data_IF_558449513268
#
_entry.id   IF_558449513268
#
_cell.length_a   1.000
_cell.length_b   1.000
_cell.length_c   1.000
_cell.angle_alpha   90.00
_cell.angle_beta   90.00
_cell.angle_gamma   90.00
#
_symmetry.space_group_name_H-M   'P 1'
#
loop_
_entity.id
_entity.type
_entity.pdbx_description
1 polymer ?
#
# COMPACT_ATOMS: atom_id res chain seq x y z
N UNK A 1 -20.42 -32.27 -7.41
CA UNK A 1 -20.17 -31.38 -7.11
C UNK A 1 -19.94 -30.57 -8.04
N UNK A 2 -20.25 -30.54 -9.14
CA UNK A 2 -19.87 -30.11 -10.52
C UNK A 2 -20.62 -29.15 -10.72
N UNK A 3 -21.65 -28.09 -9.90
CA UNK A 3 -22.53 -26.88 -10.37
C UNK A 3 -22.14 -25.60 -9.78
N UNK A 4 -20.40 -25.95 -9.32
CA UNK A 4 -19.83 -24.43 -8.94
C UNK A 4 -19.36 -23.93 -10.50
N UNK A 5 -18.26 -24.38 -10.94
CA UNK A 5 -17.27 -23.72 -12.08
C UNK A 5 -18.61 -23.03 -13.14
N UNK A 6 -19.30 -24.31 -13.37
CA UNK A 6 -20.35 -23.13 -14.85
C UNK A 6 -21.15 -21.98 -14.25
N UNK A 7 -22.29 -22.33 -12.88
CA UNK A 7 -22.49 -21.07 -12.25
C UNK A 7 -21.68 -20.05 -12.27
N UNK A 8 -20.25 -20.27 -11.71
CA UNK A 8 -19.85 -18.90 -11.86
C UNK A 8 -18.95 -18.19 -13.07
N UNK A 9 -19.02 -19.25 -14.27
CA UNK A 9 -18.51 -18.64 -15.55
C UNK A 9 -19.60 -17.97 -16.17
N UNK A 10 -20.75 -18.80 -15.85
CA UNK A 10 -22.50 -17.93 -16.24
C UNK A 10 -22.89 -16.40 -15.31
N UNK A 11 -21.91 -16.34 -14.22
CA UNK A 11 -22.34 -15.02 -13.40
C UNK A 11 -21.54 -14.34 -14.26
N UNK A 12 -20.46 -14.66 -14.39
CA UNK A 12 -18.93 -13.55 -15.49
C UNK A 12 -19.62 -13.28 -16.44
N UNK A 13 -19.86 -13.78 -17.19
CA UNK A 13 -20.67 -13.76 -18.65
C UNK A 13 -21.86 -12.96 -18.68
N UNK A 14 -22.84 -13.33 -17.53
CA UNK A 14 -24.24 -11.78 -17.12
C UNK A 14 -23.26 -10.78 -16.63
N UNK A 15 -22.29 -10.87 -15.93
CA UNK A 15 -21.82 -9.52 -15.32
C UNK A 15 -21.25 -8.70 -16.24
N UNK A 16 -20.61 -9.20 -17.29
CA UNK A 16 -19.83 -8.60 -18.03
C UNK A 16 -20.66 -8.15 -19.89
N UNK A 17 -21.89 -9.23 -19.83
CA UNK A 17 -23.08 -8.63 -21.14
C UNK A 17 -23.40 -7.23 -20.59
N UNK A 18 -23.74 -6.72 -19.02
CA UNK A 18 -24.94 -5.12 -19.69
C UNK A 18 -23.35 -3.85 -18.87
N UNK A 19 -23.37 -3.21 -19.57
CA UNK A 19 -22.52 -1.82 -18.86
C UNK A 19 -22.54 -1.71 -18.16
N UNK A 20 -21.10 -1.72 -17.49
CA UNK A 20 -21.10 -1.24 -15.71
C UNK A 20 -19.93 -0.35 -15.11
N UNK A 21 -19.38 -0.76 -14.44
CA UNK A 21 -17.71 0.36 -14.08
C UNK A 21 -16.52 -1.03 -14.28
N UNK A 22 -15.67 -0.40 -15.06
CA UNK A 22 -14.42 -1.56 -14.57
C UNK A 22 -13.50 -0.44 -13.71
N UNK A 23 -13.33 -0.29 -12.20
CA UNK A 23 -12.37 0.00 -11.11
C UNK A 23 -10.78 -0.44 -11.67
N UNK A 24 -9.82 0.64 -11.97
CA UNK A 24 -8.37 -0.18 -12.22
C UNK A 24 -7.62 0.53 -10.68
N UNK A 25 -7.09 -0.26 -9.85
CA UNK A 25 -6.34 0.54 -8.45
C UNK A 25 -4.98 0.74 -9.19
N UNK A 26 -4.95 2.12 -9.06
CA UNK A 26 -3.12 3.02 -9.39
C UNK A 26 -2.53 3.08 -7.73
N UNK A 27 -1.72 1.81 -7.43
CA UNK A 27 -1.21 2.37 -6.30
C UNK A 27 0.41 3.22 -6.62
N UNK A 28 0.71 3.07 -7.33
CA UNK A 28 2.02 4.39 -7.83
C UNK A 28 3.18 3.41 -7.68
N UNK A 29 2.88 2.17 -7.45
CA UNK A 29 3.94 0.84 -7.77
C UNK A 29 4.11 0.51 -9.17
N UNK A 30 4.60 -0.25 -9.69
CA UNK A 30 5.11 -0.50 -11.14
C UNK A 30 3.90 -2.08 -11.83
N UNK A 31 3.60 -2.70 -10.94
CA UNK A 31 2.61 -3.83 -11.07
C UNK A 31 1.32 -3.10 -11.47
N UNK A 32 0.70 -1.90 -10.42
CA UNK A 32 -0.59 -1.46 -10.79
C UNK A 32 -0.49 -0.85 -12.17
N UNK A 33 0.61 0.41 -12.32
CA UNK A 33 0.77 0.45 -13.99
C UNK A 33 1.15 -0.15 -14.49
N UNK A 34 1.72 -1.34 -15.16
CA UNK A 34 1.89 -2.38 -16.04
C UNK A 34 0.46 -2.79 -15.76
N UNK A 35 -0.69 -2.95 -15.49
CA UNK A 35 -1.66 -3.23 -15.00
C UNK A 35 -2.67 -2.93 -15.85
N UNK A 36 -2.55 -1.23 -15.86
CA UNK A 36 -3.08 -0.17 -16.60
C UNK A 36 -2.51 0.08 -17.89
N UNK A 37 -1.41 -0.04 -18.11
CA UNK A 37 -0.63 -0.28 -19.51
C UNK A 37 -0.73 -1.42 -20.30
N UNK A 38 -1.24 -2.40 -19.59
CA UNK A 38 -1.58 -3.88 -20.24
C UNK A 38 -3.46 -3.47 -21.38
N UNK A 39 -4.17 -3.00 -19.66
CA UNK A 39 -4.96 -2.90 -20.58
C UNK A 39 -5.88 -1.97 -21.47
N UNK A 40 -5.06 -0.87 -21.56
CA UNK A 40 -4.61 0.17 -22.41
C UNK A 40 -4.30 -0.52 -23.84
N UNK A 41 -3.00 -1.06 -24.03
CA UNK A 41 -2.34 -1.59 -25.18
C UNK A 41 -2.96 -2.87 -25.83
N UNK A 42 -3.68 -3.40 -24.88
CA UNK A 42 -4.50 -5.12 -25.48
C UNK A 42 -5.78 -4.26 -26.08
N UNK A 43 -6.32 -2.90 -25.87
CA UNK A 43 -7.22 -2.42 -26.45
C UNK A 43 -8.73 -2.79 -25.43
N UNK A 44 -8.92 -3.32 -24.03
CA UNK A 44 -9.50 -4.05 -23.14
C UNK A 44 -10.57 -2.80 -22.90
N UNK A 45 -9.77 -1.61 -22.46
CA UNK A 45 -9.92 -0.25 -22.01
C UNK A 45 -11.13 0.24 -22.63
N UNK A 46 -10.55 0.61 -24.14
CA UNK A 46 -11.01 1.30 -25.24
C UNK A 46 -12.32 0.31 -25.91
N UNK A 47 -12.16 -0.75 -26.03
CA UNK A 47 -13.66 -1.73 -26.13
C UNK A 47 -14.86 -1.53 -24.83
N UNK A 48 -14.21 -1.43 -23.72
CA UNK A 48 -15.49 -1.37 -22.78
C UNK A 48 -16.21 -0.01 -22.77
N UNK A 49 -15.03 0.98 -22.96
CA UNK A 49 -15.74 2.66 -23.20
C UNK A 49 -16.76 2.73 -24.66
N UNK A 50 -16.37 2.21 -25.49
CA UNK A 50 -16.84 1.71 -26.81
C UNK A 50 -18.31 0.95 -26.48
N UNK A 51 -18.58 0.05 -25.51
CA UNK A 51 -19.42 -0.76 -25.18
C UNK A 51 -20.43 -0.41 -24.29
N UNK A 52 -20.22 1.56 -23.86
CA UNK A 52 -20.69 2.40 -22.69
C UNK A 52 -20.27 1.83 -21.32
N UNK A 53 -19.15 0.94 -20.88
CA UNK A 53 -18.49 0.85 -19.09
C UNK A 53 -18.08 2.26 -19.44
N UNK A 54 -18.06 2.72 -17.85
CA UNK A 54 -16.62 3.57 -17.80
C UNK A 54 -15.63 3.17 -17.07
N UNK A 55 -15.13 4.08 -17.31
CA UNK A 55 -13.46 3.26 -16.30
C UNK A 55 -12.95 4.16 -15.40
N UNK A 56 -12.82 4.19 -13.90
CA UNK A 56 -12.68 4.58 -12.86
C UNK A 56 -11.47 4.15 -12.66
N UNK A 57 -10.20 4.71 -12.59
CA UNK A 57 -8.79 4.88 -11.43
C UNK A 57 -9.21 5.25 -9.85
N UNK A 58 -8.81 4.45 -9.59
CA UNK A 58 -8.63 4.69 -7.48
C UNK A 58 -7.08 4.34 -6.98
N UNK A 59 -7.18 5.18 -6.08
CA UNK A 59 -5.51 5.34 -5.32
C UNK A 59 -6.20 5.30 -4.01
N UNK A 60 -5.79 4.18 -3.15
CA UNK A 60 -6.62 3.89 -1.12
C UNK A 60 -4.83 4.91 -1.35
N UNK A 61 -5.21 5.90 -0.16
CA UNK A 61 -4.63 6.55 -0.08
C UNK A 61 -4.03 6.77 1.73
N UNK A 62 -3.18 6.10 2.21
CA UNK A 62 -3.19 5.77 3.39
C UNK A 62 -2.02 7.01 4.49
N UNK A 63 -1.74 7.98 3.49
CA UNK A 63 -0.90 9.60 4.07
C UNK A 63 0.42 9.07 4.78
N UNK A 64 1.13 7.42 4.40
CA UNK A 64 2.19 7.07 4.43
C UNK A 64 3.11 7.22 3.41
N UNK A 65 2.99 7.28 2.33
CA UNK A 65 3.25 7.18 1.55
C UNK A 65 4.75 7.91 1.07
N UNK A 66 5.54 8.02 0.74
CA UNK A 66 6.49 8.75 0.25
C UNK A 66 6.31 10.39 -0.83
N UNK A 67 6.73 11.31 -0.73
CA UNK A 67 6.52 12.00 -1.77
C UNK A 67 6.65 11.67 -3.17
N UNK A 68 7.37 11.49 -3.16
CA UNK A 68 7.58 10.43 -5.18
C UNK A 68 6.54 10.17 -5.72
N UNK A 69 5.67 9.14 -4.62
CA UNK A 69 5.08 8.42 -5.02
C UNK A 69 3.54 9.55 -5.34
N UNK A 70 3.20 10.35 -4.66
CA UNK A 70 2.13 11.26 -4.86
C UNK A 70 2.59 11.85 -6.08
N UNK A 71 3.43 12.40 -6.22
CA UNK A 71 3.87 13.15 -7.73
C UNK A 71 4.26 12.30 -8.96
N UNK A 72 4.74 10.94 -8.46
CA UNK A 72 3.94 9.78 -9.60
C UNK A 72 2.87 9.66 -9.97
N UNK A 73 1.88 10.05 -9.29
CA UNK A 73 0.65 9.36 -9.23
C UNK A 73 -0.27 10.63 -10.02
N UNK A 74 0.42 11.66 -9.67
CA UNK A 74 0.00 12.96 -10.54
C UNK A 74 0.32 12.93 -12.00
N UNK A 75 1.46 12.45 -12.16
CA UNK A 75 1.88 12.14 -13.19
C UNK A 75 0.86 11.45 -14.08
N UNK A 76 0.79 10.15 -13.49
CA UNK A 76 -0.35 8.87 -14.00
C UNK A 76 -1.62 9.92 -14.69
N UNK A 77 -2.47 10.33 -13.54
CA UNK A 77 -3.70 11.37 -14.07
C UNK A 77 -3.51 11.96 -15.04
N UNK A 78 -2.49 12.48 -15.50
CA UNK A 78 -2.19 13.39 -16.66
C UNK A 78 -2.60 12.63 -17.99
N UNK A 79 -2.26 11.20 -18.07
CA UNK A 79 -2.47 10.12 -18.34
C UNK A 79 -3.75 9.60 -18.78
N UNK A 80 -4.35 9.42 -17.32
CA UNK A 80 -5.64 8.15 -17.62
C UNK A 80 -6.35 8.95 -16.82
N UNK A 81 -6.82 10.45 -16.80
CA UNK A 81 -7.53 10.87 -16.28
C UNK A 81 -8.06 11.18 -14.93
N UNK A 82 -8.97 11.93 -13.91
CA UNK A 82 -9.11 11.59 -12.71
C UNK A 82 -8.92 9.86 -12.28
N UNK A 83 -7.94 10.01 -10.91
CA UNK A 83 -8.16 8.98 -10.18
C UNK A 83 -8.74 9.42 -8.88
N UNK A 84 -9.50 8.58 -8.90
CA UNK A 84 -9.80 8.61 -7.22
C UNK A 84 -8.99 8.58 -5.77
N UNK A 85 -9.08 9.73 -5.37
CA UNK A 85 -8.24 9.32 -3.86
C UNK A 85 -9.34 8.90 -2.71
N UNK A 86 -9.10 7.30 -2.67
CA UNK A 86 -9.86 6.60 -1.31
C UNK A 86 -9.14 6.97 -0.45
N UNK A 87 -9.75 7.03 0.85
CA UNK A 87 -9.27 7.41 2.00
C UNK A 87 -10.32 6.75 3.36
N UNK A 88 -9.80 6.55 4.43
CA UNK A 88 -10.47 6.41 5.61
C UNK A 88 -10.87 7.71 6.39
N UNK A 89 -12.01 8.10 6.38
CA UNK A 89 -12.01 9.29 7.76
C UNK A 89 -12.57 9.48 8.64
N UNK A 90 -10.66 9.93 9.50
CA UNK A 90 -10.97 9.99 10.70
C UNK A 90 -10.87 11.33 11.62
N UNK A 91 -12.64 11.68 11.90
CA UNK A 91 -12.75 13.05 12.65
C UNK A 91 -12.06 13.75 13.31
N UNK A 92 -11.31 14.65 13.74
CA UNK A 92 -11.49 15.37 15.21
C UNK A 92 -12.43 16.08 15.38
N UNK A 93 -12.78 16.54 16.58
CA UNK A 93 -13.44 17.59 17.02
C UNK A 93 -13.70 18.87 16.14
N UNK A 94 -15.06 19.46 15.67
CA UNK A 94 -14.91 20.17 14.88
C UNK A 94 -14.23 20.00 13.48
N UNK A 95 -13.88 18.97 13.02
CA UNK A 95 -13.12 19.28 12.09
C UNK A 95 -13.71 19.12 10.57
N UNK A 96 -13.51 19.76 9.16
CA UNK A 96 -14.50 19.27 8.10
C UNK A 96 -13.16 18.31 7.63
N UNK A 97 -13.91 17.77 6.70
CA UNK A 97 -13.21 16.59 5.53
C UNK A 97 -12.14 17.40 4.72
N UNK A 98 -10.93 16.41 4.54
CA UNK A 98 -10.08 16.93 3.39
C UNK A 98 -10.55 16.80 2.19
N UNK A 99 -10.24 18.22 1.60
CA UNK A 99 -10.68 18.37 0.20
C UNK A 99 -10.16 17.62 -0.51
N UNK A 100 -10.39 16.82 -1.83
CA UNK A 100 -9.66 15.78 -3.06
C UNK A 100 -9.76 14.10 -2.25
N UNK A 101 -10.78 13.84 -1.45
CA UNK A 101 -10.66 13.02 -1.38
C UNK A 101 -12.09 12.12 -1.66
N UNK A 102 -12.03 10.90 -1.58
CA UNK A 102 -13.29 10.21 -1.68
C UNK A 102 -13.25 9.20 -0.26
N UNK A 103 -14.14 9.99 0.72
CA UNK A 103 -14.06 9.66 1.66
C UNK A 103 -14.96 8.29 2.11
N UNK A 104 -14.11 7.05 3.01
CA UNK A 104 -15.33 6.28 3.59
C UNK A 104 -14.99 6.90 5.01
N UNK A 105 -16.30 6.80 5.83
CA UNK A 105 -16.53 7.68 7.25
C UNK A 105 -16.73 5.91 7.84
N UNK A 106 -15.65 5.31 8.71
CA UNK A 106 -16.08 4.52 9.91
C UNK A 106 -17.02 4.35 10.65
N UNK A 107 -17.51 3.02 10.95
CA UNK A 107 -18.66 3.06 11.80
C UNK A 107 -19.05 3.79 12.79
N UNK A 108 -17.78 3.73 13.53
CA UNK A 108 -18.04 4.39 15.15
C UNK A 108 -18.16 5.67 15.01
N UNK A 109 -17.58 6.25 14.15
CA UNK A 109 -17.13 7.81 13.14
C UNK A 109 -18.92 8.16 12.79
N UNK A 110 -19.21 7.54 12.29
CA UNK A 110 -21.02 7.76 11.82
C UNK A 110 -21.83 7.90 12.89
N UNK A 111 -21.29 7.25 14.24
CA UNK A 111 -22.16 7.57 15.37
C UNK A 111 -22.02 8.58 16.37
N UNK A 112 -21.70 9.79 15.36
CA UNK A 112 -20.73 10.78 15.77
C UNK A 112 -19.84 11.14 16.54
N UNK A 113 -19.25 10.41 17.01
CA UNK A 113 -17.59 9.62 17.67
C UNK A 113 -16.33 10.38 16.81
N UNK A 114 -15.47 11.80 17.43
CA UNK A 114 -14.77 11.89 16.44
C UNK A 114 -13.57 11.87 17.49
N UNK A 115 -12.22 12.39 17.66
CA UNK A 115 -11.34 12.13 18.07
C UNK A 115 -11.69 13.38 19.49
N UNK A 116 -10.55 12.85 20.53
CA UNK A 116 -10.80 13.81 21.39
C UNK A 116 -9.90 15.20 21.23
N UNK A 117 -10.58 16.45 21.37
CA UNK A 117 -9.22 17.47 20.78
C UNK A 117 -7.92 17.33 21.07
N UNK A 118 -6.92 16.58 22.62
CA UNK A 118 -5.93 16.51 22.87
C UNK A 118 -5.21 15.65 21.30
N UNK A 119 -6.04 14.30 21.02
CA UNK A 119 -5.57 13.37 19.77
C UNK A 119 -5.88 13.68 18.36
N UNK A 120 -6.97 14.61 18.43
CA UNK A 120 -6.83 15.25 17.33
C UNK A 120 -5.37 16.35 16.95
N UNK A 121 -5.36 17.50 17.83
CA UNK A 121 -4.02 17.89 17.87
C UNK A 121 -2.65 17.22 17.71
N UNK A 122 -2.76 16.19 18.77
CA UNK A 122 -1.61 14.72 18.23
C UNK A 122 -1.30 14.17 16.44
N UNK A 123 -2.35 14.26 16.34
CA UNK A 123 -2.51 13.39 14.78
C UNK A 123 -2.38 14.65 13.71
N UNK A 124 -3.06 16.11 14.33
CA UNK A 124 -2.51 16.80 13.04
C UNK A 124 -0.88 17.58 13.50
N UNK A 125 -0.37 17.58 14.59
CA UNK A 125 0.97 17.75 15.15
C UNK A 125 2.19 16.71 13.74
N UNK A 126 1.55 15.48 14.36
CA UNK A 126 2.75 14.56 13.63
C UNK A 126 1.68 14.09 11.51
N UNK A 127 0.73 14.68 11.41
CA UNK A 127 0.53 15.26 9.90
C UNK A 127 1.70 15.78 9.10
N UNK A 128 1.60 17.47 9.86
CA UNK A 128 2.50 18.56 9.48
C UNK A 128 3.74 17.98 9.83
N UNK A 129 4.30 17.21 10.49
CA UNK A 129 5.64 16.94 10.19
C UNK A 129 6.03 15.88 8.75
N UNK A 130 4.99 15.26 8.78
CA UNK A 130 4.91 14.07 7.64
C UNK A 130 4.85 14.80 6.15
N UNK A 131 4.71 16.50 6.48
CA UNK A 131 4.25 17.28 5.09
C UNK A 131 3.19 17.18 4.61
N UNK A 132 1.78 16.51 5.48
CA UNK A 132 0.61 16.07 5.02
C UNK A 132 -0.41 16.86 5.52
N UNK A 133 -1.51 17.25 4.62
CA UNK A 133 -3.04 17.68 5.32
C UNK A 133 -3.64 17.01 6.50
N UNK A 134 -3.50 15.30 5.82
CA UNK A 134 -4.31 14.10 6.08
C UNK A 134 -3.20 12.85 5.90
N UNK A 135 -3.65 11.98 7.29
CA UNK A 135 -2.95 11.21 7.00
C UNK A 135 -4.08 9.67 7.76
N UNK A 136 -4.98 9.28 7.06
CA UNK A 136 -5.55 8.10 7.49
C UNK A 136 -4.88 7.01 8.69
N UNK A 137 -3.68 6.92 8.39
CA UNK A 137 -2.88 6.11 8.96
C UNK A 137 -2.63 6.15 10.42
N UNK A 138 -2.25 7.67 10.43
CA UNK A 138 -1.67 8.35 11.70
C UNK A 138 -2.84 8.38 12.67
N UNK A 139 -4.21 9.19 11.81
CA UNK A 139 -5.13 8.78 12.98
C UNK A 139 -6.26 7.98 13.23
N UNK A 140 -5.96 6.73 12.53
CA UNK A 140 -6.16 5.11 12.96
C UNK A 140 -5.06 4.97 14.28
N UNK A 141 -3.88 5.07 14.56
CA UNK A 141 -2.55 4.85 15.35
C UNK A 141 -3.13 5.64 16.41
N UNK A 142 -3.74 7.21 16.43
CA UNK A 142 -4.10 8.14 17.41
C UNK A 142 -5.23 7.52 18.17
N UNK A 143 -5.87 6.82 17.22
CA UNK A 143 -7.59 7.00 17.46
C UNK A 143 -7.56 5.44 18.23
N UNK A 144 -6.71 4.55 17.93
CA UNK A 144 -6.70 2.91 18.79
C UNK A 144 -5.33 3.08 19.73
N UNK A 145 -4.65 4.44 19.94
CA UNK A 145 -3.81 4.11 20.56
C UNK A 145 -2.89 2.97 20.26
N UNK A 146 -2.74 2.60 19.06
CA UNK A 146 -1.90 1.35 18.70
C UNK A 146 -1.47 1.46 17.41
N UNK A 147 0.04 1.33 17.01
CA UNK A 147 0.34 0.61 15.81
C UNK A 147 0.37 -0.30 14.70
N UNK A 148 0.09 -0.63 13.86
CA UNK A 148 0.26 -1.68 12.89
C UNK A 148 1.36 -2.20 13.02
N UNK A 149 1.05 -4.19 13.49
CA UNK A 149 2.50 -5.33 12.99
C UNK A 149 2.46 -6.12 11.94
N UNK A 150 3.43 -6.68 11.55
CA UNK A 150 3.05 -7.96 10.60
C UNK A 150 2.08 -9.09 11.02
N UNK A 151 1.91 -9.25 12.79
CA UNK A 151 0.45 -10.22 12.73
C UNK A 151 -0.41 -9.03 12.90
N UNK A 152 -0.24 -8.14 13.43
CA UNK A 152 -2.01 -7.46 13.28
C UNK A 152 -1.99 -6.62 12.05
N UNK A 153 -2.04 -6.55 10.75
CA UNK A 153 -2.36 -5.51 9.66
C UNK A 153 -3.45 -4.89 9.41
N UNK A 154 -4.21 -4.39 10.28
CA UNK A 154 -5.15 -3.38 10.27
C UNK A 154 -5.03 -2.19 9.33
N UNK A 155 -3.92 -1.87 9.38
CA UNK A 155 -3.66 -1.10 8.52
C UNK A 155 -4.10 -1.25 7.01
N UNK A 156 -3.72 -2.44 6.63
CA UNK A 156 -4.39 -3.24 5.01
C UNK A 156 -5.33 -3.07 5.30
N UNK A 157 -5.85 -3.23 6.22
CA UNK A 157 -7.87 -3.18 5.91
C UNK A 157 -8.66 -2.11 5.98
N UNK A 158 -8.24 -1.15 7.10
CA UNK A 158 -8.55 0.03 7.59
C UNK A 158 -8.16 1.38 6.56
N UNK A 159 -7.16 1.25 6.22
CA UNK A 159 -6.64 2.21 5.03
C UNK A 159 -6.49 1.98 3.65
N UNK A 160 -6.97 0.61 2.86
CA UNK A 160 -6.35 0.23 1.78
C UNK A 160 -7.91 0.07 1.32
N UNK A 161 -8.08 -1.59 2.06
CA UNK A 161 -8.97 -2.65 1.42
C UNK A 161 -10.75 -1.62 1.78
N UNK A 162 -11.23 -1.25 2.70
CA UNK A 162 -12.47 -0.71 3.24
C UNK A 162 -12.89 0.32 2.48
N UNK A 163 -12.00 1.44 2.22
CA UNK A 163 -12.05 2.81 1.65
C UNK A 163 -12.09 2.13 0.22
N UNK A 164 -11.62 0.92 -0.97
CA UNK A 164 -11.44 0.66 -1.89
C UNK A 164 -13.00 0.03 -2.14
N UNK A 165 -13.76 -0.73 -1.29
CA UNK A 165 -14.75 -1.24 -0.98
C UNK A 165 -15.82 -0.09 -1.24
N UNK A 166 -15.65 0.90 -0.18
CA UNK A 166 -16.30 2.11 -0.19
C UNK A 166 -16.63 2.23 -1.38
N UNK A 167 -15.87 2.58 -2.08
CA UNK A 167 -16.12 3.74 -3.06
C UNK A 167 -16.68 2.15 -4.57
N UNK A 168 -16.32 1.07 -4.34
CA UNK A 168 -16.67 -0.11 -5.11
C UNK A 168 -18.71 -0.09 -5.15
N UNK A 169 -19.00 -0.05 -3.94
CA UNK A 169 -20.25 0.34 -3.41
C UNK A 169 -21.26 1.17 -4.36
N UNK A 170 -20.40 2.48 -4.64
CA UNK A 170 -21.06 3.55 -5.15
C UNK A 170 -20.90 3.39 -6.78
N UNK A 171 -20.06 2.12 -7.69
CA UNK A 171 -19.97 1.61 -8.59
C UNK A 171 -21.70 0.84 -9.15
N UNK A 172 -21.35 1.01 -10.42
CA UNK A 172 -22.44 -0.10 -11.45
C UNK A 172 -21.49 -0.98 -11.56
N UNK A 173 -22.38 -2.58 -10.84
CA UNK A 173 -21.87 -4.03 -11.34
C UNK A 173 -20.53 -3.83 -11.67
N UNK A 174 -19.61 -3.41 -10.96
CA UNK A 174 -17.93 -3.44 -11.21
C UNK A 174 -17.46 -4.69 -11.22
N UNK A 175 -16.59 -4.09 -11.84
CA UNK A 175 -14.86 -5.08 -12.28
C UNK A 175 -13.92 -4.47 -11.34
N UNK A 176 -13.63 -5.24 -10.60
CA UNK A 176 -12.18 -4.56 -9.40
C UNK A 176 -10.87 -4.79 -10.21
N UNK A 177 -10.57 -4.08 -11.03
CA UNK A 177 -8.94 -5.02 -11.53
C UNK A 177 -7.78 -4.58 -10.36
N UNK A 178 -6.55 -5.35 -10.01
CA UNK A 178 -5.52 -5.75 -9.18
C UNK A 178 -4.31 -5.92 -9.71
N UNK A 179 -4.07 -5.22 -9.66
CA UNK A 179 -2.02 -5.59 -9.92
C UNK A 179 -1.41 -5.97 -9.10
N UNK A 180 -1.42 -7.77 -8.72
CA UNK A 180 -1.30 -8.16 -8.53
C UNK A 180 -0.30 -9.47 -9.41
N UNK A 181 0.76 -10.10 -9.09
CA UNK A 181 1.54 -11.46 -9.27
C UNK A 181 1.73 -12.78 -8.50
N UNK A 182 1.59 -13.41 -9.11
CA UNK A 182 1.54 -14.87 -8.59
C UNK A 182 3.54 -14.83 -7.89
N UNK A 183 4.48 -14.52 -8.36
CA UNK A 183 6.04 -14.24 -8.28
C UNK A 183 6.25 -13.58 -6.72
N UNK A 184 5.18 -13.01 -6.52
CA UNK A 184 5.28 -11.96 -5.11
C UNK A 184 5.53 -12.36 -3.97
N UNK A 185 4.62 -13.60 -3.76
CA UNK A 185 4.40 -14.29 -2.45
C UNK A 185 3.12 -15.74 -2.91
N UNK A 186 3.57 -16.80 -1.90
CA UNK A 186 2.61 -18.26 -1.75
C UNK A 186 1.26 -17.78 -2.13
N UNK A 187 0.46 -16.52 -0.91
CA UNK A 187 -0.66 -16.32 -0.96
C UNK A 187 -1.25 -15.52 -2.27
N UNK A 188 0.13 -14.88 -2.81
CA UNK A 188 -0.52 -14.11 -3.98
C UNK A 188 -0.55 -15.17 -5.05
N UNK A 189 0.18 -16.20 -5.11
CA UNK A 189 0.20 -17.26 -6.10
C UNK A 189 -1.11 -18.32 -5.88
N UNK A 190 -1.57 -18.47 -4.89
CA UNK A 190 -2.91 -19.02 -4.27
C UNK A 190 -4.16 -18.61 -4.90
N UNK A 191 -4.22 -17.34 -5.32
CA UNK A 191 -5.44 -16.42 -5.87
C UNK A 191 -5.33 -16.36 -7.44
N UNK A 192 -6.67 -16.57 -8.12
CA UNK A 192 -7.15 -17.05 -9.23
C UNK A 192 -7.38 -15.82 -9.97
N UNK A 193 -7.19 -15.97 -11.55
CA UNK A 193 -7.07 -14.63 -11.83
C UNK A 193 -8.31 -13.95 -12.34
N UNK A 194 -9.41 -14.93 -12.12
CA UNK A 194 -10.94 -14.12 -11.96
C UNK A 194 -11.56 -14.69 -10.91
N UNK A 195 -12.31 -14.01 -9.77
CA UNK A 195 -13.05 -14.18 -8.78
C UNK A 195 -14.45 -13.61 -8.53
N UNK A 196 -15.50 -14.28 -8.22
CA UNK A 196 -16.22 -13.25 -7.46
C UNK A 196 -15.68 -13.41 -6.16
N UNK A 197 -15.66 -11.43 -5.48
CA UNK A 197 -15.10 -11.39 -3.87
C UNK A 197 -15.94 -10.93 -2.74
N UNK A 198 -16.14 -12.20 -2.38
CA UNK A 198 -17.88 -11.48 -1.32
C UNK A 198 -16.96 -10.28 -0.52
N UNK A 199 -15.75 -10.55 0.28
CA UNK A 199 -15.07 -9.17 0.84
C UNK A 199 -15.19 -7.86 -0.11
N UNK A 200 -15.27 -7.92 -1.63
CA UNK A 200 -15.45 -6.45 -2.24
C UNK A 200 -16.95 -6.41 -2.87
N UNK A 201 -17.60 -7.55 -2.86
CA UNK A 201 -19.30 -7.34 -3.42
C UNK A 201 -19.09 -7.27 -4.85
N UNK A 202 -18.16 -7.76 -5.53
CA UNK A 202 -17.39 -7.53 -6.68
C UNK A 202 -16.53 -8.42 -7.53
N UNK A 203 -17.05 -8.74 -9.26
CA UNK A 203 -15.94 -9.54 -9.77
C UNK A 203 -14.38 -8.72 -9.63
N UNK A 204 -13.42 -9.61 -8.95
CA UNK A 204 -11.85 -8.94 -9.14
C UNK A 204 -11.33 -9.97 -10.08
N UNK A 205 -10.49 -8.91 -10.95
CA UNK A 205 -9.65 -9.58 -11.86
C UNK A 205 -7.95 -8.90 -11.91
N UNK A 206 -6.85 -10.00 -11.55
CA UNK A 206 -5.38 -10.34 -12.02
C UNK A 206 -4.85 -10.18 -13.34
N UNK A 207 -5.50 -9.17 -14.57
CA UNK A 207 -4.93 -9.63 -15.19
C UNK A 207 -3.29 -9.85 -16.19
N UNK A 208 -2.26 -9.56 -14.99
CA UNK A 208 -0.75 -9.68 -14.47
C UNK A 208 -0.36 -10.66 -13.66
N UNK A 209 -1.40 -11.69 -13.34
CA UNK A 209 -1.19 -12.56 -11.94
C UNK A 209 0.00 -13.53 -12.55
N UNK A 210 -0.10 -13.80 -13.82
CA UNK A 210 1.24 -14.66 -13.85
C UNK A 210 2.48 -14.41 -14.92
N UNK A 211 2.37 -12.94 -14.70
CA UNK A 211 3.22 -12.24 -15.25
C UNK A 211 5.11 -12.46 -14.23
N UNK A 212 6.32 -12.64 -15.17
CA UNK A 212 7.29 -12.27 -14.27
C UNK A 212 7.03 -10.75 -13.98
N UNK A 213 8.36 -10.38 -13.08
CA UNK A 213 9.10 -8.88 -12.64
C UNK A 213 8.96 -8.22 -14.21
N UNK A 214 10.51 -9.25 -15.23
CA UNK A 214 10.87 -8.62 -15.91
C UNK A 214 10.10 -8.20 -17.01
N UNK A 215 8.42 -8.96 -17.50
CA UNK A 215 7.74 -8.62 -18.13
C UNK A 215 7.58 -7.39 -17.86
N UNK A 216 6.95 -6.93 -16.90
CA UNK A 216 6.68 -5.94 -16.27
C UNK A 216 7.22 -4.63 -16.45
N UNK A 217 8.85 -4.77 -16.50
CA UNK A 217 9.66 -3.85 -16.68
C UNK A 217 9.97 -3.58 -17.97
N UNK A 218 9.68 -4.48 -18.82
CA UNK A 218 9.70 -4.52 -20.31
C UNK A 218 8.48 -3.88 -20.65
N UNK A 219 7.20 -3.85 -20.39
CA UNK A 219 6.65 -3.26 -19.96
C UNK A 219 6.47 -2.02 -19.87
N UNK A 220 6.90 -1.21 -18.98
CA UNK A 220 7.49 0.03 -18.71
C UNK A 220 8.10 0.75 -19.78
N UNK A 221 9.27 0.19 -19.97
CA UNK A 221 10.19 0.28 -21.31
C UNK A 221 9.37 0.51 -22.77
N UNK A 222 8.74 -0.43 -23.07
CA UNK A 222 7.94 -0.62 -24.03
C UNK A 222 6.59 0.46 -24.40
N UNK A 223 6.68 1.28 -23.53
CA UNK A 223 5.45 2.20 -23.27
C UNK A 223 5.40 3.45 -23.10
N UNK A 224 6.96 3.53 -22.64
CA UNK A 224 7.68 4.92 -22.54
C UNK A 224 6.90 5.89 -21.40
N UNK A 225 6.38 5.10 -20.36
CA UNK A 225 6.00 5.34 -19.10
C UNK A 225 6.59 4.95 -18.04
N UNK A 226 7.76 5.97 -17.54
CA UNK A 226 8.68 5.76 -16.15
C UNK A 226 7.78 5.02 -15.32
N UNK A 227 8.52 4.05 -14.63
CA UNK A 227 8.29 3.76 -13.24
C UNK A 227 8.16 4.73 -11.96
N UNK A 228 8.05 4.45 -11.10
CA UNK A 228 8.12 5.48 -10.02
C UNK A 228 9.87 5.76 -10.02
N UNK A 229 10.07 7.23 -9.90
CA UNK A 229 11.30 7.63 -9.38
C UNK A 229 12.13 6.58 -8.23
N UNK A 230 10.91 6.15 -6.73
CA UNK A 230 11.83 5.16 -5.91
C UNK A 230 12.85 4.19 -6.18
N UNK A 231 11.57 3.36 -7.76
CA UNK A 231 12.88 2.10 -8.52
C UNK A 231 14.03 2.51 -8.83
N UNK A 232 14.26 4.09 -9.34
CA UNK A 232 15.51 4.03 -9.63
C UNK A 232 16.26 4.78 -8.61
N UNK A 233 15.97 5.21 -7.45
CA UNK A 233 16.86 5.50 -6.75
C UNK A 233 17.29 4.28 -6.26
N UNK A 234 17.20 2.88 -5.83
CA UNK A 234 17.83 2.03 -4.93
C UNK A 234 16.69 1.58 -3.83
N UNK A 235 15.22 1.65 -3.89
CA UNK A 235 14.52 1.85 -2.64
C UNK A 235 14.48 0.28 -2.43
N UNK A 236 15.55 -0.45 -1.55
CA UNK A 236 15.53 -1.15 -1.24
C UNK A 236 14.56 -2.44 -2.03
N UNK A 237 13.90 -3.13 -1.76
CA UNK A 237 13.41 -4.32 -1.81
C UNK A 237 12.78 -4.47 -3.13
N UNK A 238 12.68 -2.85 -3.95
CA UNK A 238 12.11 -2.66 -5.11
C UNK A 238 10.33 -2.85 -5.05
N UNK A 239 9.93 -2.48 -3.74
CA UNK A 239 8.57 -2.70 -3.77
C UNK A 239 8.67 -0.87 -3.63
N UNK A 240 7.41 -0.20 -4.04
CA UNK A 240 6.94 1.28 -3.49
C UNK A 240 5.49 1.07 -2.96
N UNK A 241 5.24 2.01 -2.15
CA UNK A 241 4.13 2.01 -1.07
C UNK A 241 4.29 2.84 0.12
N UNK A 242 3.34 2.16 1.06
CA UNK A 242 3.71 2.76 2.38
C UNK A 242 5.29 2.93 2.80
N UNK A 243 5.72 3.64 3.23
CA UNK A 243 7.22 3.72 4.19
C UNK A 243 7.32 4.59 5.28
N UNK A 244 8.19 3.74 6.42
CA UNK A 244 8.15 2.91 6.13
C UNK A 244 6.56 1.25 6.48
N UNK A 245 6.95 0.08 5.78
CA UNK A 245 5.97 -0.84 5.73
C UNK A 245 6.49 -1.68 6.81
N UNK A 246 4.79 -2.13 7.71
CA UNK A 246 5.43 -3.38 8.73
C UNK A 246 5.93 -4.50 8.02
N UNK A 247 6.20 -5.05 6.89
CA UNK A 247 6.75 -5.52 5.94
C UNK A 247 8.11 -5.30 4.96
N UNK A 248 8.79 -4.06 5.97
CA UNK A 248 10.06 -3.25 5.66
C UNK A 248 11.14 -4.20 5.52
N UNK A 249 11.87 -5.10 4.30
CA UNK A 249 12.92 -5.73 4.79
C UNK A 249 14.22 -4.88 5.30
N UNK A 250 15.43 -5.31 5.66
CA UNK A 250 16.21 -4.67 6.41
C UNK A 250 17.00 -3.60 4.85
N UNK A 251 17.01 -4.26 4.29
CA UNK A 251 17.46 -2.85 2.56
C UNK A 251 16.78 -2.19 2.99
N UNK A 252 15.15 -2.20 2.99
CA UNK A 252 14.52 -1.18 2.68
C UNK A 252 14.82 -0.13 4.27
N UNK A 253 14.90 -0.63 5.22
CA UNK A 253 14.94 0.16 6.29
C UNK A 253 16.50 0.59 6.44
N UNK A 254 17.60 0.20 5.26
CA UNK A 254 18.56 0.63 5.61
C UNK A 254 18.80 2.02 4.38
N UNK A 255 18.08 1.79 3.33
CA UNK A 255 17.66 2.84 2.48
C UNK A 255 16.83 4.06 3.27
N UNK A 256 16.28 3.96 4.02
CA UNK A 256 15.50 4.86 4.90
C UNK A 256 16.02 5.63 5.84
N UNK A 257 17.36 4.73 6.39
CA UNK A 257 18.22 5.54 6.98
C UNK A 257 19.25 6.70 6.42
N UNK A 258 19.54 6.36 5.13
CA UNK A 258 20.22 6.93 4.66
C UNK A 258 20.09 8.38 3.73
N UNK A 259 18.52 7.89 3.31
CA UNK A 259 17.77 8.85 2.25
C UNK A 259 16.08 9.67 2.77
N UNK A 260 15.56 8.68 3.86
CA UNK A 260 14.13 9.09 5.15
C UNK A 260 14.64 9.16 5.91
N UNK A 261 15.65 9.66 6.49
CA UNK A 261 15.74 9.69 8.09
C UNK A 261 14.61 10.34 8.94
N UNK A 262 14.27 11.36 8.20
CA UNK A 262 12.62 11.90 9.39
C UNK A 262 11.75 11.22 9.22
N UNK A 263 11.30 10.24 8.10
CA UNK A 263 10.14 9.35 8.89
C UNK A 263 10.21 8.25 9.62
N UNK A 264 11.99 7.66 10.15
CA UNK A 264 11.86 6.84 11.08
C UNK A 264 11.89 7.72 12.28
N UNK A 265 12.52 8.99 12.39
CA UNK A 265 12.42 9.75 13.52
C UNK A 265 10.80 10.07 14.17
N UNK A 266 9.89 10.37 12.57
CA UNK A 266 8.40 10.27 13.32
C UNK A 266 7.81 9.17 13.79
N UNK A 267 8.06 8.22 13.01
CA UNK A 267 7.77 6.98 13.27
C UNK A 267 8.09 6.31 14.84
N UNK A 268 9.43 7.13 15.33
CA UNK A 268 9.74 6.76 17.02
C UNK A 268 9.14 7.89 17.90
N UNK A 269 8.25 9.17 17.52
CA UNK A 269 7.97 10.26 17.96
C UNK A 269 6.30 9.39 18.06
N UNK A 270 5.91 9.04 17.34
CA UNK A 270 4.74 7.99 17.06
C UNK A 270 4.67 6.73 17.80
N UNK A 271 5.76 6.34 18.22
CA UNK A 271 5.48 5.07 19.31
C UNK A 271 5.51 5.65 20.76
N UNK A 272 6.46 6.56 20.94
CA UNK A 272 6.10 7.19 22.45
C UNK A 272 4.99 7.78 22.57
N UNK A 273 4.49 8.68 22.09
CA UNK A 273 2.99 9.17 21.88
C UNK A 273 1.76 8.49 22.62
N UNK A 274 2.21 7.22 21.56
CA UNK A 274 0.86 5.84 21.44
C UNK A 274 1.02 5.22 22.60
N UNK A 275 2.19 5.57 23.16
CA UNK A 275 3.01 4.44 24.52
C UNK A 275 2.51 5.35 25.43
N UNK A 276 2.62 6.85 25.56
CA UNK A 276 1.99 7.86 26.36
C UNK A 276 0.08 7.52 26.76
N UNK A 277 -0.66 7.14 25.61
CA UNK A 277 -2.14 7.25 25.48
C UNK A 277 -2.74 5.73 26.08
N UNK A 278 -1.79 5.04 26.06
CA UNK A 278 -2.29 3.66 26.15
C UNK A 278 -1.59 3.02 27.22
N UNK A 279 -0.43 3.29 28.19
CA UNK A 279 0.48 3.19 29.08
C UNK A 279 1.42 1.71 28.36
N UNK A 280 1.31 1.22 26.95
CA UNK A 280 2.44 0.10 26.43
C UNK A 280 3.60 0.76 25.85
N UNK A 281 4.47 0.16 25.58
CA UNK A 281 5.46 -0.03 24.49
C UNK A 281 4.87 -0.49 22.79
N UNK A 282 4.09 0.24 22.17
CA UNK A 282 4.37 -0.17 20.93
C UNK A 282 5.09 -0.25 19.60
N UNK A 283 5.08 -1.24 19.06
CA UNK A 283 6.73 -1.50 18.37
C UNK A 283 6.26 -1.55 16.88
N UNK A 284 6.65 -0.76 15.90
CA UNK A 284 6.32 -0.61 14.62
C UNK A 284 6.95 -2.19 14.33
N UNK A 285 8.13 -2.70 14.53
CA UNK A 285 9.26 -3.48 13.91
C UNK A 285 9.47 -4.58 14.75
N UNK A 286 9.71 -6.09 14.28
CA UNK A 286 10.19 -6.96 15.46
C UNK A 286 10.96 -7.74 14.68
N UNK A 287 12.64 -7.67 15.40
CA UNK A 287 13.97 -8.71 15.06
C UNK A 287 13.70 -10.07 15.40
N UNK A 288 14.19 -10.63 14.61
CA UNK A 288 14.61 -12.39 15.28
C UNK A 288 15.78 -12.34 15.81
N UNK A 289 15.39 -12.73 16.89
CA UNK A 289 16.22 -13.19 18.05
C UNK A 289 16.26 -14.24 18.95
N UNK A 290 17.20 -14.57 19.46
CA UNK A 290 17.11 -16.10 20.63
C UNK A 290 16.69 -14.77 21.86
N UNK A 291 15.82 -16.13 22.26
CA UNK A 291 15.08 -15.88 23.54
C UNK A 291 15.19 -17.52 24.30
N UNK A 292 15.42 -16.78 25.47
CA UNK A 292 15.48 -18.16 26.64
C UNK A 292 14.39 -17.65 27.12
N UNK A 293 13.71 -19.42 27.29
CA UNK A 293 12.36 -19.36 28.05
C UNK A 293 12.57 -20.80 28.90
N UNK A 294 11.76 -21.14 29.22
CA UNK A 294 11.49 -22.51 30.72
C UNK A 294 11.35 -23.15 29.81
N UNK A 295 11.74 -23.59 28.08
CA UNK A 295 11.52 -24.81 27.41
C UNK A 295 12.74 -24.37 26.53
N UNK A 296 13.63 -23.77 27.06
CA UNK A 296 15.18 -23.69 26.19
C UNK A 296 15.07 -22.06 25.26
N UNK A 297 16.42 -22.54 24.40
CA UNK A 297 16.83 -21.13 23.58
C UNK A 297 15.68 -21.72 21.97
N UNK A 298 15.27 -20.95 21.90
CA UNK A 298 14.37 -20.24 20.54
C UNK A 298 14.85 -19.45 19.64
N UNK A 299 14.58 -19.03 18.53
CA UNK A 299 14.84 -17.87 17.64
C UNK A 299 13.00 -17.60 17.49
N UNK A 300 12.91 -15.97 18.16
CA UNK A 300 11.27 -15.49 18.46
C UNK A 300 11.81 -14.37 17.84
N UNK A 301 10.11 -13.63 17.00
CA UNK A 301 10.42 -12.32 16.74
C UNK A 301 9.88 -11.50 18.00
N UNK A 302 10.50 -10.62 18.12
CA UNK A 302 10.80 -9.63 19.48
C UNK A 302 10.31 -7.98 19.20
N UNK A 303 9.42 -7.94 19.38
CA UNK A 303 9.64 -6.07 19.14
C UNK A 303 10.36 -5.33 19.79
N UNK A 304 10.78 -4.30 19.02
CA UNK A 304 12.06 -3.55 19.02
C UNK A 304 11.61 -2.35 18.58
N UNK A 305 12.55 -0.96 19.45
CA UNK A 305 11.90 0.23 18.90
C UNK A 305 12.44 0.47 17.12
N UNK A 306 11.69 1.56 16.81
CA UNK A 306 12.50 1.65 15.45
C UNK A 306 13.84 2.68 15.34
N UNK A 307 14.25 3.25 16.43
CA UNK A 307 15.78 3.18 16.48
C UNK A 307 16.35 2.06 16.26
N UNK A 308 16.12 1.01 17.43
CA UNK A 308 16.92 -0.28 17.21
C UNK A 308 16.66 -0.71 15.73
N UNK A 309 15.84 -1.09 15.34
CA UNK A 309 15.51 -1.66 14.02
C UNK A 309 16.14 -0.78 12.83
N UNK A 310 16.52 0.75 13.18
CA UNK A 310 17.31 1.35 11.79
C UNK A 310 18.76 1.13 12.51
N UNK A 311 19.42 1.17 13.55
CA UNK A 311 20.65 0.34 13.43
C UNK A 311 21.36 -0.99 13.25
N UNK A 312 20.12 -1.85 13.44
CA UNK A 312 19.95 -3.26 12.95
C UNK A 312 20.41 -3.41 11.62
N UNK A 313 19.48 -2.64 10.91
CA UNK A 313 19.66 -2.57 9.27
C UNK A 313 21.29 -1.68 9.01
N UNK A 314 21.66 -0.86 9.68
CA UNK A 314 23.09 -0.61 8.56
C UNK A 314 23.80 -2.10 9.63
N UNK A 315 23.92 -2.80 10.06
CA UNK A 315 24.90 -3.75 10.51
C UNK A 315 24.46 -4.77 9.36
N UNK A 316 25.67 -5.78 9.20
CA UNK A 316 26.23 -7.11 8.50
C UNK A 316 25.67 -7.70 8.38
N UNK A 317 25.73 -9.35 8.08
CA UNK A 317 24.83 -10.84 8.16
C UNK A 317 24.90 -10.79 9.59
N UNK A 318 23.71 -10.80 9.95
CA UNK A 318 23.41 -11.19 11.95
C UNK A 318 23.25 -10.36 12.54
N UNK A 319 23.40 -9.03 12.46
CA UNK A 319 23.44 -7.84 13.31
C UNK A 319 24.42 -7.73 14.62
N UNK A 320 25.60 -8.14 14.22
CA UNK A 320 26.76 -8.24 15.02
C UNK A 320 27.83 -7.15 14.93
N UNK A 321 28.15 -6.93 13.43
CA UNK A 321 28.52 -5.80 13.00
C UNK A 321 28.09 -4.42 12.27
N UNK A 322 28.80 -3.29 12.28
CA UNK A 322 28.57 -2.65 11.64
C UNK A 322 29.28 -2.81 10.79
N UNK A 323 29.21 -2.17 9.06
CA UNK A 323 29.59 -2.43 8.19
C UNK A 323 30.74 -0.94 7.65
N UNK A 324 32.00 -1.42 7.79
CA UNK A 324 33.06 -0.44 7.69
C UNK A 324 32.51 0.27 6.37
N UNK A 325 32.10 -0.58 5.24
CA UNK A 325 31.64 -0.41 3.88
C UNK A 325 30.30 -1.18 3.90
N UNK A 326 29.35 -0.23 4.03
CA UNK A 326 28.07 -1.16 3.05
C UNK A 326 28.33 -1.05 1.92
N UNK A 327 27.98 -2.26 1.27
CA UNK A 327 27.76 -2.66 -0.15
C UNK A 327 27.00 -1.68 -0.95
N UNK A 328 27.86 -1.09 -1.99
CA UNK A 328 26.70 0.10 -2.89
C UNK A 328 25.80 -1.25 -3.20
N UNK A 329 24.81 -1.35 -2.98
CA UNK A 329 23.74 -1.95 -3.77
C UNK A 329 23.43 -1.23 -5.12
N UNK A 330 23.56 -2.05 -6.12
CA UNK A 330 23.97 -1.50 -7.42
C UNK A 330 22.58 -0.58 -7.41
N UNK A 331 22.45 0.52 -8.41
CA UNK A 331 21.24 1.26 -8.68
C UNK A 331 20.52 1.09 -9.32
N UNK A 332 19.17 1.26 -8.56
CA UNK A 332 18.04 0.43 -9.02
C UNK A 332 17.72 0.73 -10.18
N UNK A 333 18.04 1.88 -11.37
CA UNK A 333 18.45 2.11 -12.88
C UNK A 333 19.01 0.90 -13.11
N UNK A 334 19.94 0.45 -13.01
CA UNK A 334 20.49 -0.99 -13.50
C UNK A 334 19.61 -1.96 -13.60
N UNK A 335 18.61 -2.37 -12.65
CA UNK A 335 17.61 -3.59 -12.76
C UNK A 335 16.75 -2.87 -14.05
N UNK A 336 16.62 -2.02 -13.81
CA UNK A 336 15.61 -0.84 -14.64
C UNK A 336 16.44 -0.94 -16.26
N UNK A 337 17.75 -1.07 -16.23
CA UNK A 337 18.14 -0.77 -17.90
C UNK A 337 18.03 1.06 -18.43
N UNK A 338 18.16 1.65 -16.86
CA UNK A 338 17.02 3.02 -17.22
C UNK A 338 18.99 3.90 -16.57
N UNK A 339 19.84 3.33 -16.37
CA UNK A 339 20.92 4.28 -16.10
C UNK A 339 21.71 5.38 -17.18
N UNK A 340 20.93 5.24 -18.08
CA UNK A 340 21.94 6.36 -19.74
C UNK A 340 20.43 7.13 -19.73
N UNK A 341 19.67 7.27 -19.68
CA UNK A 341 18.40 8.38 -20.04
C UNK A 341 18.90 9.60 -19.35
#
# INVERSE_FOLDING_TARGET
MTGGVAGKAQALAAAISHPGDVLVNLSGGKDSTATWMHLEQSGFLQAKREQGWRVVFAFADTGWELPETYAYLEKLEKLVGKIHRVATWVPGEGEAPPSGYDLLVPQWATAGKCLPADRAALARRLEARLGRPYSPLVRLMVAWANVPTTQRRWCTEDTKMKPLVGLLATLNNPINVIGVRAGESADRAAQPVWEWSEAHDAFVWRPIHDWTVEQVIELHRASGVDPNPLYLQGSGSGRVGCAPCVYASKADLRWLVQHQRLRLEILGEIEEEIGKLNGRSPRWFSLRKVVEDSDGARVAAVPVPVSQAAEWAQTQRGGRQLGLFLPEEAPGCVAWGMCQR
#
